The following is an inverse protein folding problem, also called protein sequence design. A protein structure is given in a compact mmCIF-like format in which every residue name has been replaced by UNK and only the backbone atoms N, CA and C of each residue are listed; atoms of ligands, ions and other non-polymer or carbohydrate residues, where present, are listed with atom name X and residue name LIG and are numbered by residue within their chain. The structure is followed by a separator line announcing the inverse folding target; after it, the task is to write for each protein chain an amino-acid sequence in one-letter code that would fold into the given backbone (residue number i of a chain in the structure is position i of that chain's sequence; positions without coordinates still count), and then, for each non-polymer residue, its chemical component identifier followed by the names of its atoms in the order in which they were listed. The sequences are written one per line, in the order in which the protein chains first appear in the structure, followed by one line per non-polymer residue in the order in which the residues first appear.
data_IF_886222512782
#
_entry.id   IF_886222512782
#
_cell.length_a   1.000
_cell.length_b   1.000
_cell.length_c   1.000
_cell.angle_alpha   90.00
_cell.angle_beta   90.00
_cell.angle_gamma   90.00
#
_symmetry.space_group_name_H-M   'P 1'
#
loop_
_entity.id
_entity.type
_entity.pdbx_description
1 polymer ?
#
# COMPACT_ATOMS: atom_id res chain seq x y z
N UNK A 1 19.77 -11.47 -26.13
CA UNK A 1 18.30 -11.20 -26.04
C UNK A 1 18.10 -12.00 -24.64
N UNK A 2 18.39 -11.61 -23.73
CA UNK A 2 18.15 -12.25 -22.26
C UNK A 2 16.30 -12.47 -22.16
N UNK A 3 15.91 -13.24 -22.09
CA UNK A 3 14.16 -13.51 -22.11
C UNK A 3 13.88 -13.99 -20.44
N UNK A 4 14.10 -12.99 -19.79
CA UNK A 4 13.97 -12.85 -18.28
C UNK A 4 12.74 -13.29 -18.23
N UNK A 5 12.03 -14.71 -18.13
CA UNK A 5 10.90 -14.86 -17.82
C UNK A 5 9.90 -14.29 -16.37
N UNK A 6 9.62 -12.98 -15.93
CA UNK A 6 8.96 -12.74 -14.86
C UNK A 6 8.07 -13.63 -14.60
N UNK A 7 7.57 -14.71 -13.16
CA UNK A 7 6.37 -14.86 -12.77
C UNK A 7 5.95 -13.98 -12.22
N UNK A 8 4.47 -14.41 -12.21
CA UNK A 8 3.23 -14.33 -11.26
C UNK A 8 2.62 -15.10 -10.34
N UNK A 9 2.18 -14.66 -9.53
CA UNK A 9 1.10 -15.40 -8.68
C UNK A 9 -0.36 -14.23 -8.34
N UNK A 10 -1.46 -15.20 -8.42
CA UNK A 10 -2.69 -14.99 -8.43
C UNK A 10 -2.54 -14.49 -6.33
N UNK A 11 -3.31 -13.18 -6.11
CA UNK A 11 -2.82 -12.84 -4.40
C UNK A 11 -4.37 -12.70 -4.35
N UNK A 12 -5.01 -12.88 -2.98
CA UNK A 12 -6.43 -12.85 -2.71
C UNK A 12 -6.07 -11.53 -1.75
N UNK A 13 -6.71 -10.38 -1.78
CA UNK A 13 -6.28 -9.57 -0.83
C UNK A 13 -7.39 -9.31 0.70
N UNK A 14 -7.17 -8.97 1.24
CA UNK A 14 -8.09 -8.93 2.81
C UNK A 14 -9.74 -8.51 2.49
N UNK A 15 -10.00 -7.59 1.31
CA UNK A 15 -11.02 -7.58 0.86
C UNK A 15 -11.66 -8.86 0.27
N UNK A 16 -11.04 -9.49 0.00
CA UNK A 16 -11.44 -10.40 -0.81
C UNK A 16 -11.30 -10.35 -2.45
N UNK A 17 -10.61 -9.44 -2.77
CA UNK A 17 -10.21 -8.90 -3.98
C UNK A 17 -9.34 -9.65 -4.78
N UNK A 18 -9.14 -10.26 -5.78
CA UNK A 18 -8.27 -11.35 -6.46
C UNK A 18 -7.44 -10.24 -7.30
N UNK A 19 -5.71 -10.48 -7.19
CA UNK A 19 -4.83 -9.74 -8.16
C UNK A 19 -3.82 -10.18 -8.39
N UNK A 20 -3.02 -9.93 -9.33
CA UNK A 20 -2.11 -10.35 -9.93
C UNK A 20 -0.46 -9.51 -9.34
N UNK A 21 0.49 -10.22 -9.17
CA UNK A 21 1.50 -9.67 -9.05
C UNK A 21 2.66 -10.12 -9.04
N UNK A 22 4.33 -9.38 -9.39
CA UNK A 22 4.95 -10.41 -9.52
C UNK A 22 5.60 -11.34 -8.26
N UNK A 23 5.97 -12.38 -8.41
CA UNK A 23 6.65 -13.13 -7.62
C UNK A 23 7.89 -13.03 -6.68
N UNK A 24 8.63 -12.23 -7.51
CA UNK A 24 9.79 -11.22 -6.51
C UNK A 24 9.54 -10.22 -5.73
N UNK A 25 8.04 -9.70 -5.77
CA UNK A 25 8.01 -8.85 -4.96
C UNK A 25 8.26 -8.91 -3.10
N UNK A 26 8.80 -7.51 -2.84
CA UNK A 26 8.99 -8.38 -1.23
C UNK A 26 8.22 -6.92 -0.61
N UNK A 27 6.84 -7.27 -0.49
CA UNK A 27 5.57 -6.94 0.70
C UNK A 27 6.33 -6.14 1.74
N UNK A 28 7.43 -6.46 2.44
CA UNK A 28 8.38 -5.94 3.17
C UNK A 28 8.62 -4.40 2.74
N UNK A 29 9.35 -4.73 2.21
CA UNK A 29 10.01 -3.58 1.77
C UNK A 29 9.27 -2.24 1.24
N UNK A 30 8.06 -2.70 0.75
CA UNK A 30 6.84 -2.27 -0.02
C UNK A 30 6.02 -1.15 0.99
N UNK A 31 5.88 -1.98 2.08
CA UNK A 31 4.91 -0.86 3.10
C UNK A 31 5.97 -0.32 3.96
N UNK A 32 7.19 -0.19 4.03
CA UNK A 32 8.46 0.55 4.42
C UNK A 32 8.55 1.51 3.67
N UNK A 33 8.62 1.39 2.35
CA UNK A 33 8.60 2.59 1.15
C UNK A 33 7.25 3.21 1.06
N UNK A 34 6.25 3.07 1.05
CA UNK A 34 5.12 3.45 2.05
C UNK A 34 4.77 4.21 3.08
N UNK A 35 4.90 3.52 4.14
CA UNK A 35 5.49 4.48 4.79
C UNK A 35 6.35 5.71 5.10
N UNK A 36 7.42 5.21 4.15
CA UNK A 36 8.69 6.34 3.86
C UNK A 36 7.41 7.39 3.36
N UNK A 37 7.24 7.29 2.20
CA UNK A 37 6.31 8.09 1.53
C UNK A 37 5.08 9.39 2.78
N UNK A 38 4.30 8.33 3.36
CA UNK A 38 3.32 9.22 4.24
C UNK A 38 4.24 9.82 5.10
N UNK A 39 5.28 9.41 5.90
CA UNK A 39 5.75 10.10 6.33
C UNK A 39 6.36 11.45 5.85
N UNK A 40 6.81 11.33 4.82
CA UNK A 40 7.75 12.95 3.93
C UNK A 40 6.68 13.63 3.74
N UNK A 41 5.38 13.47 3.39
CA UNK A 41 4.13 14.08 3.33
C UNK A 41 3.38 14.32 4.50
N UNK A 42 3.68 14.02 5.64
CA UNK A 42 3.40 14.08 6.75
C UNK A 42 1.82 12.82 6.95
N UNK A 43 1.33 12.82 5.96
CA UNK A 43 -0.01 11.78 5.92
C UNK A 43 -0.85 11.95 4.28
N UNK A 44 -1.70 10.69 4.08
CA UNK A 44 -1.56 10.09 3.01
C UNK A 44 -2.92 9.60 2.84
N UNK A 45 -4.23 9.92 1.88
CA UNK A 45 -5.40 9.25 1.57
C UNK A 45 -4.83 8.08 0.38
N UNK A 46 -5.94 7.45 0.68
CA UNK A 46 -6.10 5.66 -0.91
C UNK A 46 -5.94 7.00 -2.17
N UNK A 47 -6.51 7.50 -2.74
CA UNK A 47 -7.11 8.12 -3.52
C UNK A 47 -4.73 9.09 -3.83
N UNK A 48 -4.63 9.35 -3.29
CA UNK A 48 -3.37 10.08 -3.20
C UNK A 48 -2.18 9.39 -3.78
N UNK A 49 -2.26 7.93 -2.81
CA UNK A 49 -1.23 7.06 -2.68
C UNK A 49 -1.36 6.70 -4.02
N UNK A 50 -2.79 6.31 -4.47
CA UNK A 50 -2.91 5.64 -6.29
C UNK A 50 -2.42 6.41 -7.22
N UNK A 51 -2.81 7.89 -7.06
CA UNK A 51 -2.38 9.39 -7.79
C UNK A 51 -1.05 8.48 -7.69
N UNK A 52 -0.14 8.81 -6.53
CA UNK A 52 1.05 8.74 -6.47
C UNK A 52 2.12 7.02 -7.29
N UNK A 53 1.34 6.39 -7.24
CA UNK A 53 2.07 5.07 -7.44
C UNK A 53 1.33 4.29 -8.70
N UNK A 54 0.42 5.73 -9.24
CA UNK A 54 -0.35 4.55 -10.55
C UNK A 54 -0.91 3.09 -10.60
N UNK A 55 -1.86 3.11 -9.43
CA UNK A 55 -2.30 1.68 -8.88
C UNK A 55 -3.76 2.04 -9.05
N UNK A 56 -4.55 1.31 -8.79
CA UNK A 56 -6.08 1.77 -8.53
C UNK A 56 -6.17 1.61 -7.13
N UNK A 57 -7.34 2.52 -6.82
CA UNK A 57 -7.37 3.05 -5.44
C UNK A 57 -7.72 2.03 -4.31
N UNK A 58 -8.20 1.34 -4.98
CA UNK A 58 -8.45 -0.09 -3.74
C UNK A 58 -7.37 -1.04 -3.47
N UNK A 59 -5.97 -0.92 -4.46
CA UNK A 59 -4.81 -1.61 -3.79
C UNK A 59 -3.67 -0.74 -3.20
N UNK A 60 -4.10 0.76 -3.37
CA UNK A 60 -3.27 1.69 -2.42
C UNK A 60 -4.04 1.37 -1.28
N UNK A 61 -5.54 1.56 -0.53
CA UNK A 61 -6.07 1.54 0.40
C UNK A 61 -5.62 0.12 1.17
N UNK A 62 -5.48 -1.03 0.34
CA UNK A 62 -5.11 -2.43 1.00
C UNK A 62 -3.53 -2.17 1.46
N UNK A 63 -2.67 -1.32 0.47
CA UNK A 63 -1.42 -1.59 0.94
C UNK A 63 -1.13 -0.32 2.60
N UNK A 64 -2.37 0.54 2.20
CA UNK A 64 -2.14 1.62 3.47
C UNK A 64 -2.75 0.90 4.79
N UNK A 65 -3.44 -0.13 4.69
CA UNK A 65 -4.25 -0.74 5.49
C UNK A 65 -3.48 -1.84 6.08
N UNK A 66 -2.27 -2.54 5.38
CA UNK A 66 -1.44 -3.75 5.61
C UNK A 66 -0.07 -2.35 6.51
N UNK A 67 0.09 -1.53 5.93
CA UNK A 67 0.89 -0.58 6.73
C UNK A 67 0.95 -0.50 8.14
N UNK A 68 -0.53 -0.13 8.18
CA UNK A 68 -1.52 -0.29 9.55
C UNK A 68 -1.18 -1.24 10.32
N UNK A 69 -1.57 -2.37 9.44
CA UNK A 69 -1.80 -3.76 10.34
C UNK A 69 -0.06 -4.11 10.84
N UNK A 70 1.34 -3.93 10.08
CA UNK A 70 1.89 -3.78 10.75
C UNK A 70 3.06 -3.05 11.30
N UNK A 71 1.94 -1.92 12.22
CA UNK A 71 2.10 -0.45 13.13
C UNK A 71 2.94 0.26 12.47
N UNK A 72 2.92 0.33 11.31
CA UNK A 72 3.81 1.38 10.78
C UNK A 72 3.14 2.97 10.55
N UNK A 73 1.58 2.50 10.34
CA UNK A 73 1.25 3.92 10.13
C UNK A 73 -0.13 3.79 11.34
N UNK A 74 -0.73 4.69 11.46
CA UNK A 74 -2.10 5.11 12.04
C UNK A 74 -3.22 5.49 11.43
N UNK A 75 -4.30 5.09 11.49
CA UNK A 75 -5.67 5.95 10.48
C UNK A 75 -6.17 6.93 11.62
N UNK A 76 -7.05 8.04 10.83
CA UNK A 76 -7.69 8.78 11.51
C UNK A 76 -9.22 8.36 10.44
N UNK A 77 -10.42 8.68 11.46
CA UNK A 77 -11.26 7.79 10.29
C UNK A 77 -12.12 9.15 11.16
N UNK A 78 -12.17 10.15 10.06
CA UNK A 78 -13.06 11.39 10.27
C UNK A 78 -13.99 12.23 9.36
N UNK A 79 -14.82 12.70 9.70
CA UNK A 79 -15.88 13.44 8.93
C UNK A 79 -15.34 14.21 7.29
N UNK A 80 -14.29 14.25 7.18
CA UNK A 80 -13.30 14.22 6.14
C UNK A 80 -12.33 13.33 5.23
N UNK A 81 -12.96 12.19 6.03
CA UNK A 81 -13.01 10.78 5.45
C UNK A 81 -11.27 10.27 5.97
N UNK A 82 -10.98 8.80 5.01
CA UNK A 82 -9.63 8.19 6.16
C UNK A 82 -8.65 8.36 5.81
N UNK A 83 -7.94 9.02 6.85
CA UNK A 83 -6.54 9.39 6.24
C UNK A 83 -5.37 8.77 7.15
N UNK A 84 -4.03 8.57 6.59
CA UNK A 84 -3.46 7.50 7.37
C UNK A 84 -2.11 8.64 7.33
N UNK A 85 -1.41 7.92 8.64
CA UNK A 85 -0.52 9.10 9.24
C UNK A 85 0.98 8.13 9.90
N UNK A 86 2.25 8.65 10.14
CA UNK A 86 3.30 7.91 10.31
C UNK A 86 2.88 7.39 12.05
N UNK A 87 3.03 6.12 12.15
CA UNK A 87 2.46 5.56 13.87
C UNK A 87 3.74 6.38 14.39
N UNK A 88 3.42 6.76 15.47
CA UNK A 88 4.11 7.32 16.50
C UNK A 88 3.33 6.98 18.00
N UNK A 89 2.62 5.96 18.03
CA UNK A 89 2.71 5.34 19.10
C UNK A 89 3.33 4.04 19.60
#
# INVERSE_FOLDING_TARGET
KNNDFVLSRLRVLSSGIKSFELTNRNEKKDLEEIASLVKTVTSMSADQLANQLGIPVIVARERLIAAETNSLLCRDDSIEGLRFYPNLF
#
